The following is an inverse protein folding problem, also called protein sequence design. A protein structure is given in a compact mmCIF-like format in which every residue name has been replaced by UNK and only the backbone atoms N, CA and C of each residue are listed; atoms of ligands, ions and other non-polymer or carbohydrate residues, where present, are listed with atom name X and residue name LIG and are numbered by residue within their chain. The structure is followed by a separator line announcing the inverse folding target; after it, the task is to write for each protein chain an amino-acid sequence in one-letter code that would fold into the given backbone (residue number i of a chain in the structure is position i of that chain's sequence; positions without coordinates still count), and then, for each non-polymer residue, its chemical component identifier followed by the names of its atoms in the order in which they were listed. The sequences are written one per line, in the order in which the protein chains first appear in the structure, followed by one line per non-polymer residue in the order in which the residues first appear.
data_IF_048742459572
#
_entry.id   IF_048742459572
#
_cell.length_a   1.000
_cell.length_b   1.000
_cell.length_c   1.000
_cell.angle_alpha   90.00
_cell.angle_beta   90.00
_cell.angle_gamma   90.00
#
_symmetry.space_group_name_H-M   'P 1'
#
loop_
_entity.id
_entity.type
_entity.pdbx_description
1 polymer ?
#
# COMPACT_ATOMS: atom_id res chain seq x y z
N UNK A 1 6.18 0.30 -29.84
CA UNK A 1 7.41 0.34 -31.19
C UNK A 1 6.79 1.42 -32.28
N UNK A 2 5.91 1.66 -32.75
CA UNK A 2 5.12 2.59 -33.69
C UNK A 2 5.60 3.92 -33.51
N UNK A 3 5.51 4.49 -32.39
CA UNK A 3 5.35 6.20 -31.71
C UNK A 3 7.42 6.76 -32.00
N UNK A 4 7.92 5.73 -31.70
CA UNK A 4 9.16 6.13 -32.00
C UNK A 4 9.42 6.56 -33.82
N UNK A 5 9.00 5.12 -34.58
CA UNK A 5 9.08 5.56 -35.89
C UNK A 5 8.58 6.65 -36.77
N UNK A 6 7.24 7.44 -35.82
CA UNK A 6 6.80 8.32 -36.69
C UNK A 6 6.97 9.45 -36.22
N UNK A 7 7.31 9.43 -34.96
CA UNK A 7 8.60 10.29 -34.69
C UNK A 7 9.84 11.04 -35.22
N UNK A 8 11.19 9.83 -35.57
CA UNK A 8 11.72 9.75 -36.62
C UNK A 8 11.36 10.37 -38.04
N UNK A 9 10.06 9.85 -38.21
CA UNK A 9 10.19 10.23 -40.04
C UNK A 9 9.36 12.36 -39.67
N UNK A 10 8.46 12.39 -38.96
CA UNK A 10 8.53 13.97 -38.73
C UNK A 10 9.76 14.59 -38.57
N UNK A 11 10.63 14.27 -37.67
CA UNK A 11 12.04 14.94 -37.78
C UNK A 11 12.47 14.79 -38.85
N UNK A 12 12.80 13.97 -39.77
CA UNK A 12 13.42 14.10 -41.34
C UNK A 12 12.93 15.19 -42.06
N UNK A 13 10.95 15.09 -42.00
CA UNK A 13 10.49 15.94 -43.17
C UNK A 13 10.85 17.39 -42.71
N UNK A 14 11.21 17.82 -41.46
CA UNK A 14 11.06 19.20 -41.12
C UNK A 14 12.53 19.55 -41.50
N UNK A 15 13.57 18.54 -41.16
CA UNK A 15 14.79 18.60 -42.06
C UNK A 15 15.16 19.12 -43.62
N UNK A 16 14.53 18.08 -43.64
CA UNK A 16 14.44 18.23 -45.32
C UNK A 16 13.63 19.47 -45.81
N UNK A 17 12.74 20.04 -45.37
CA UNK A 17 11.76 21.29 -45.76
C UNK A 17 12.59 22.41 -45.12
N UNK A 18 13.37 22.61 -43.63
CA UNK A 18 14.03 23.30 -43.60
C UNK A 18 15.50 23.48 -44.87
N UNK A 19 16.01 22.28 -44.80
CA UNK A 19 17.10 22.44 -46.25
C UNK A 19 16.53 22.85 -47.69
N UNK A 20 15.74 22.76 -47.88
CA UNK A 20 14.89 23.14 -49.79
C UNK A 20 14.56 24.57 -49.19
N UNK A 21 14.21 25.04 -47.91
CA UNK A 21 13.94 26.86 -47.71
C UNK A 21 15.41 27.28 -47.40
N UNK A 22 16.46 26.90 -47.25
CA UNK A 22 17.71 27.06 -47.73
C UNK A 22 18.33 27.70 -49.05
N UNK A 23 17.94 26.47 -49.55
CA UNK A 23 18.33 25.87 -51.02
C UNK A 23 17.89 27.34 -52.06
N UNK A 24 16.49 27.15 -52.10
CA UNK A 24 15.65 27.99 -52.69
C UNK A 24 15.83 29.82 -52.32
N UNK A 25 16.42 30.41 -50.90
CA UNK A 25 16.48 31.52 -50.65
C UNK A 25 17.94 32.08 -50.97
N UNK A 26 19.07 30.96 -51.13
CA UNK A 26 20.51 31.17 -52.05
C UNK A 26 20.07 31.22 -53.50
N UNK A 27 19.33 30.99 -53.99
CA UNK A 27 19.64 30.78 -55.29
C UNK A 27 18.64 31.93 -56.50
N UNK A 28 17.82 32.30 -55.73
CA UNK A 28 17.10 34.33 -56.16
C UNK A 28 17.04 35.16 -55.00
N UNK A 29 17.59 35.42 -54.28
CA UNK A 29 18.00 36.95 -53.92
C UNK A 29 19.14 37.10 -52.89
N UNK A 30 19.33 38.52 -52.92
CA UNK A 30 20.48 38.84 -51.54
C UNK A 30 19.60 38.88 -50.38
N UNK A 31 19.98 37.44 -49.64
CA UNK A 31 18.91 37.41 -48.01
C UNK A 31 19.31 38.73 -47.38
N UNK A 32 18.32 40.22 -47.20
CA UNK A 32 18.51 41.06 -46.56
C UNK A 32 19.80 40.70 -45.54
N UNK A 33 20.11 41.05 -44.57
CA UNK A 33 21.37 41.03 -43.89
C UNK A 33 20.42 41.03 -42.38
N UNK A 34 19.17 41.60 -42.18
CA UNK A 34 18.15 40.93 -41.08
C UNK A 34 17.64 39.76 -40.95
N UNK A 35 17.28 39.24 -42.46
CA UNK A 35 16.68 37.94 -42.22
C UNK A 35 17.64 36.71 -41.87
N UNK A 36 19.37 36.64 -42.18
CA UNK A 36 19.75 36.12 -41.92
C UNK A 36 20.59 36.21 -40.19
N UNK A 37 20.37 37.56 -39.96
CA UNK A 37 20.22 37.55 -38.19
C UNK A 37 19.28 36.94 -37.57
N UNK A 38 18.11 36.97 -38.08
CA UNK A 38 16.77 36.30 -37.57
C UNK A 38 17.00 34.93 -37.59
N UNK A 39 17.34 34.20 -38.79
CA UNK A 39 17.63 32.83 -38.56
C UNK A 39 19.25 32.33 -37.66
N UNK A 40 19.68 33.35 -37.53
CA UNK A 40 21.15 32.60 -36.85
C UNK A 40 20.47 32.48 -35.25
N UNK A 41 19.55 33.92 -34.66
CA UNK A 41 19.35 34.29 -33.27
C UNK A 41 18.17 32.94 -32.96
N UNK A 42 16.81 32.78 -34.54
CA UNK A 42 16.13 31.54 -34.00
C UNK A 42 16.65 30.18 -33.97
N UNK A 43 18.09 29.88 -34.98
CA UNK A 43 19.00 28.38 -34.51
C UNK A 43 19.50 28.85 -33.19
N UNK A 44 20.14 29.68 -32.58
CA UNK A 44 20.50 29.96 -31.27
C UNK A 44 19.30 29.56 -29.92
N UNK A 45 18.21 29.85 -30.33
CA UNK A 45 16.95 29.57 -29.47
C UNK A 45 16.90 28.02 -29.45
N UNK A 46 16.61 27.60 -30.57
CA UNK A 46 16.41 26.15 -31.19
C UNK A 46 18.04 25.56 -30.15
N UNK A 47 19.07 25.73 -30.24
CA UNK A 47 19.63 25.09 -29.59
C UNK A 47 19.93 24.85 -28.30
N UNK A 48 19.53 25.80 -27.80
CA UNK A 48 18.77 26.04 -26.29
C UNK A 48 18.23 25.68 -25.85
N UNK A 49 17.26 25.16 -26.80
CA UNK A 49 15.83 24.63 -26.20
C UNK A 49 15.73 23.04 -26.27
N UNK A 50 16.87 22.70 -27.32
CA UNK A 50 17.41 21.45 -27.65
C UNK A 50 17.99 20.55 -26.19
N UNK A 51 19.19 21.77 -25.92
CA UNK A 51 20.08 21.29 -25.04
C UNK A 51 19.28 20.40 -23.53
N UNK A 52 18.55 21.98 -23.17
CA UNK A 52 17.32 22.11 -21.92
C UNK A 52 16.22 20.55 -22.11
N UNK A 53 15.72 20.48 -23.52
CA UNK A 53 15.23 19.43 -23.70
C UNK A 53 15.87 17.68 -23.43
N UNK A 54 17.25 18.10 -23.57
CA UNK A 54 18.42 16.67 -23.46
C UNK A 54 18.90 16.48 -22.22
N UNK A 55 18.97 17.70 -21.38
CA UNK A 55 18.68 17.35 -19.84
C UNK A 55 17.52 17.05 -19.31
N UNK A 56 16.58 17.79 -19.43
CA UNK A 56 15.02 17.30 -18.70
C UNK A 56 14.60 15.12 -18.90
N UNK A 57 15.62 14.84 -20.50
CA UNK A 57 15.38 13.71 -21.09
C UNK A 57 15.93 13.06 -20.03
N UNK A 58 17.37 13.33 -19.32
CA UNK A 58 18.36 12.88 -18.77
C UNK A 58 17.83 12.52 -16.85
N UNK A 59 17.48 13.74 -17.15
CA UNK A 59 16.69 13.67 -15.25
C UNK A 59 15.52 12.49 -15.11
N UNK A 60 14.32 12.51 -16.41
CA UNK A 60 13.43 11.43 -16.25
C UNK A 60 13.91 10.20 -16.30
N UNK A 61 15.27 10.02 -17.34
CA UNK A 61 15.70 8.25 -17.17
C UNK A 61 16.23 8.29 -15.41
N UNK A 62 16.99 9.68 -15.00
CA UNK A 62 17.65 8.64 -14.00
C UNK A 62 16.63 8.46 -13.02
N UNK A 63 15.32 9.91 -13.18
CA UNK A 63 14.21 9.03 -11.85
C UNK A 63 13.61 7.95 -12.55
N UNK A 64 13.42 7.54 -13.77
CA UNK A 64 12.70 6.54 -14.25
C UNK A 64 13.67 4.43 -13.43
N UNK A 65 14.91 4.83 -13.53
CA UNK A 65 15.85 4.28 -13.01
C UNK A 65 15.85 3.89 -11.57
N UNK A 66 15.80 4.76 -10.71
CA UNK A 66 15.46 4.72 -9.59
C UNK A 66 13.99 4.57 -8.88
N UNK A 67 13.23 4.53 -9.51
CA UNK A 67 11.82 3.89 -9.61
C UNK A 67 11.94 2.62 -9.73
N UNK A 68 12.57 1.93 -10.90
CA UNK A 68 12.54 0.63 -11.03
C UNK A 68 13.33 -0.16 -10.31
N UNK A 69 14.47 0.86 -9.40
CA UNK A 69 15.16 0.22 -8.68
C UNK A 69 14.00 0.11 -6.86
N UNK A 70 13.37 0.91 -6.51
CA UNK A 70 12.82 0.84 -5.69
C UNK A 70 11.50 -0.06 -5.49
N UNK A 71 11.05 -0.25 -7.14
CA UNK A 71 9.97 -1.27 -7.38
C UNK A 71 10.49 -3.02 -6.79
N UNK A 72 12.11 -2.96 -7.62
CA UNK A 72 12.96 -4.47 -7.27
C UNK A 72 12.77 -4.50 -6.14
N UNK A 73 13.31 -3.56 -4.92
CA UNK A 73 13.23 -3.89 -3.50
C UNK A 73 12.05 -4.07 -2.88
N UNK A 74 10.86 -3.46 -3.32
CA UNK A 74 9.52 -3.33 -2.75
C UNK A 74 9.48 -4.96 -3.25
N UNK A 75 9.56 -5.33 -3.98
CA UNK A 75 9.38 -6.93 -4.65
C UNK A 75 9.92 -7.84 -4.06
N UNK A 76 11.28 -7.42 -3.75
CA UNK A 76 12.06 -8.59 -3.00
C UNK A 76 11.70 -8.95 -1.32
N UNK A 77 11.31 -7.46 -1.04
CA UNK A 77 10.46 -7.72 0.11
C UNK A 77 9.68 -8.06 0.68
N UNK A 78 8.45 -7.71 -0.53
CA UNK A 78 6.99 -9.22 -0.42
C UNK A 78 7.75 -10.39 -0.72
N UNK A 79 8.38 -11.00 -1.26
CA UNK A 79 8.60 -12.09 -1.79
C UNK A 79 9.21 -13.07 -0.53
N UNK A 80 10.46 -11.94 0.49
CA UNK A 80 10.83 -12.42 1.82
C UNK A 80 10.11 -12.56 2.60
N UNK A 81 8.71 -12.04 2.43
CA UNK A 81 7.67 -11.76 3.20
C UNK A 81 6.11 -13.11 3.04
N UNK A 82 6.17 -13.85 1.79
CA UNK A 82 6.10 -14.49 1.15
C UNK A 82 6.05 -15.87 1.62
N UNK A 83 8.10 -16.03 1.92
CA UNK A 83 8.85 -17.09 1.89
C UNK A 83 8.89 -17.44 3.59
N UNK A 84 8.66 -16.48 4.17
CA UNK A 84 8.63 -16.22 5.99
C UNK A 84 7.20 -15.93 6.53
N UNK A 85 6.01 -16.58 6.05
CA UNK A 85 4.67 -16.21 5.85
C UNK A 85 4.52 -16.57 7.89
N UNK A 86 4.30 -15.31 8.05
CA UNK A 86 3.18 -15.15 9.81
C UNK A 86 2.78 -16.31 9.91
N UNK A 87 2.96 -17.38 10.73
CA UNK A 87 2.41 -18.54 11.19
C UNK A 87 1.62 -17.56 12.52
N UNK A 88 0.33 -17.41 12.39
CA UNK A 88 -0.57 -16.98 13.71
C UNK A 88 -1.16 -18.25 13.73
N UNK A 89 -0.66 -19.10 14.47
CA UNK A 89 -1.31 -20.06 15.07
C UNK A 89 -2.81 -19.90 15.92
N UNK A 90 -3.58 -19.66 15.36
CA UNK A 90 -5.22 -19.06 16.58
C UNK A 90 -5.79 -20.66 16.89
N UNK A 91 -4.89 -20.38 18.08
CA UNK A 91 -5.48 -21.96 18.34
C UNK A 91 -6.80 -21.22 19.47
N UNK A 92 -8.02 -21.80 19.10
CA UNK A 92 -9.15 -21.97 20.21
C UNK A 92 -8.96 -22.82 21.42
N UNK A 93 -8.80 -21.99 22.36
CA UNK A 93 -8.89 -23.27 23.74
C UNK A 93 -10.34 -23.46 24.19
N UNK A 94 -11.40 -24.21 23.65
CA UNK A 94 -12.33 -24.40 24.90
C UNK A 94 -13.45 -23.53 23.75
N UNK A 95 -14.71 -24.29 23.49
CA UNK A 95 -16.05 -24.23 22.71
C UNK A 95 -15.60 -23.32 21.66
N UNK A 96 -14.87 -24.06 20.49
CA UNK A 96 -14.06 -23.67 19.39
C UNK A 96 -15.35 -23.79 17.94
N UNK A 97 -16.89 -24.63 18.85
CA UNK A 97 -18.38 -23.78 18.09
C UNK A 97 -19.01 -22.87 18.24
N UNK A 98 -18.50 -22.19 19.42
CA UNK A 98 -19.44 -20.66 19.52
C UNK A 98 -18.97 -19.43 18.76
N UNK A 99 -17.49 -19.15 18.04
CA UNK A 99 -17.11 -18.67 16.80
C UNK A 99 -16.15 -19.10 16.04
N UNK A 100 -16.35 -18.44 14.57
CA UNK A 100 -15.79 -18.86 13.66
C UNK A 100 -14.94 -17.07 13.23
N UNK A 101 -13.29 -17.55 13.09
CA UNK A 101 -12.96 -16.08 12.56
C UNK A 101 -13.39 -16.15 11.12
N UNK A 102 -13.80 -14.64 10.76
CA UNK A 102 -13.66 -14.57 9.64
C UNK A 102 -12.69 -13.72 8.95
N UNK A 103 -12.07 -12.96 9.19
CA UNK A 103 -10.58 -12.59 9.19
C UNK A 103 -9.96 -11.61 10.61
N UNK A 104 -8.39 -11.82 10.23
CA UNK A 104 -7.76 -11.81 11.10
C UNK A 104 -6.73 -10.59 10.67
N UNK A 105 -6.15 -9.55 11.34
CA UNK A 105 -5.15 -8.90 10.49
C UNK A 105 -4.48 -8.19 11.97
N UNK A 106 -2.99 -7.76 11.17
CA UNK A 106 -1.89 -7.35 12.42
C UNK A 106 -1.66 -5.99 11.52
N UNK A 107 -1.68 -5.27 12.61
CA UNK A 107 -0.95 -3.68 12.36
C UNK A 107 -0.42 -3.19 13.19
N UNK A 108 0.71 -2.38 13.01
CA UNK A 108 1.55 -1.79 14.14
C UNK A 108 1.23 -0.38 14.02
N UNK A 109 1.28 0.19 15.20
CA UNK A 109 0.63 1.73 15.56
C UNK A 109 1.87 2.35 15.34
N UNK A 110 1.74 3.65 14.46
CA UNK A 110 3.13 4.43 13.42
C UNK A 110 3.24 5.24 14.48
N UNK A 111 2.81 5.58 15.94
CA UNK A 111 3.21 6.43 16.68
C UNK A 111 4.44 6.05 17.41
N UNK A 112 4.24 7.02 18.53
CA UNK A 112 6.30 6.80 18.94
C UNK A 112 5.71 5.85 20.23
N UNK A 113 6.53 4.72 20.09
CA UNK A 113 6.21 3.23 21.01
C UNK A 113 5.88 2.42 19.74
N UNK A 114 5.25 2.27 19.25
CA UNK A 114 4.67 1.23 17.93
C UNK A 114 4.52 -0.29 18.51
N UNK A 115 3.14 -0.39 18.91
CA UNK A 115 2.47 -1.37 19.64
C UNK A 115 1.54 -1.95 18.62
N UNK A 116 1.94 -3.40 18.20
CA UNK A 116 1.17 -4.06 17.63
C UNK A 116 -0.19 -4.54 18.33
N UNK A 117 -0.94 -4.14 17.16
CA UNK A 117 -2.23 -4.71 17.21
C UNK A 117 -3.48 -5.77 16.80
N UNK A 118 -4.04 -6.38 17.17
CA UNK A 118 -4.91 -7.64 16.47
C UNK A 118 -6.10 -7.05 16.25
N UNK A 119 -6.33 -6.77 14.50
CA UNK A 119 -7.82 -6.96 14.83
C UNK A 119 -8.59 -8.43 13.95
N UNK A 120 -9.48 -8.65 15.25
CA UNK A 120 -10.27 -9.53 14.17
C UNK A 120 -11.63 -9.73 14.21
N UNK A 121 -12.23 -9.97 13.08
CA UNK A 121 -13.61 -10.46 12.91
C UNK A 121 -14.20 -11.31 13.33
N UNK A 122 -15.33 -11.49 13.85
CA UNK A 122 -15.53 -12.53 14.40
C UNK A 122 -17.33 -12.57 14.01
N UNK A 123 -17.30 -13.75 13.62
CA UNK A 123 -19.49 -14.63 13.34
C UNK A 123 -19.59 -15.85 14.65
N UNK A 124 -20.43 -15.55 15.29
CA UNK A 124 -21.53 -16.32 15.99
C UNK A 124 -21.74 -17.69 15.24
N UNK A 125 -20.74 -18.85 15.48
CA UNK A 125 -20.76 -20.21 14.76
C UNK A 125 -21.61 -21.39 14.93
N UNK A 126 -22.31 -20.51 16.68
CA UNK A 126 -22.87 -21.88 17.74
C UNK A 126 -23.35 -21.00 18.37
N UNK A 127 -24.05 -22.53 19.55
CA UNK A 127 -24.94 -22.08 20.31
C UNK A 127 -23.76 -21.15 21.75
N UNK A 128 -24.22 -20.84 22.67
CA UNK A 128 -23.77 -20.32 23.89
C UNK A 128 -23.68 -21.50 25.20
N UNK A 129 -23.07 -21.96 25.66
CA UNK A 129 -23.23 -22.71 26.71
C UNK A 129 -24.70 -22.14 27.74
N UNK A 130 -25.51 -22.58 28.00
CA UNK A 130 -26.32 -22.67 29.19
C UNK A 130 -26.04 -21.59 30.27
N UNK A 131 -27.07 -20.81 30.44
CA UNK A 131 -26.75 -19.63 31.27
C UNK A 131 -25.93 -18.63 31.07
N UNK A 132 -24.57 -18.55 30.05
CA UNK A 132 -23.98 -17.81 29.58
C UNK A 132 -24.46 -16.55 29.03
N UNK A 133 -23.75 -15.11 30.03
CA UNK A 133 -24.79 -14.16 29.25
C UNK A 133 -23.37 -13.07 28.60
N UNK A 134 -21.80 -13.53 28.97
CA UNK A 134 -20.66 -12.77 28.54
C UNK A 134 -19.94 -13.54 27.73
N UNK A 135 -19.36 -13.25 26.67
CA UNK A 135 -18.46 -13.82 26.26
C UNK A 135 -17.10 -12.81 25.71
N UNK A 136 -16.10 -12.99 26.56
CA UNK A 136 -14.90 -12.38 26.65
C UNK A 136 -13.89 -13.08 25.11
N UNK A 137 -13.22 -12.61 24.78
CA UNK A 137 -11.75 -12.97 23.73
C UNK A 137 -10.80 -12.20 24.81
N UNK A 138 -9.94 -13.16 25.13
CA UNK A 138 -8.62 -13.10 25.63
C UNK A 138 -7.65 -13.63 24.43
N UNK A 139 -6.33 -12.18 24.87
CA UNK A 139 -5.17 -12.53 23.94
C UNK A 139 -4.29 -12.63 24.75
N UNK A 140 -3.54 -13.98 24.30
CA UNK A 140 -2.75 -14.30 25.17
C UNK A 140 -1.38 -14.78 24.29
N UNK A 141 -0.26 -14.57 24.21
CA UNK A 141 1.56 -14.11 23.46
C UNK A 141 1.99 -15.10 24.51
N UNK A 142 2.63 -16.23 23.90
CA UNK A 142 3.60 -17.03 24.83
C UNK A 142 2.48 -18.41 25.79
N UNK A 143 1.59 -17.89 25.94
CA UNK A 143 0.31 -18.17 26.71
C UNK A 143 0.39 -17.43 27.88
N UNK A 144 0.95 -16.14 27.83
CA UNK A 144 0.86 -15.36 29.23
C UNK A 144 -0.66 -14.69 28.56
N UNK A 145 -1.33 -14.36 29.52
CA UNK A 145 -2.48 -13.02 28.92
C UNK A 145 -1.94 -11.66 29.08
N UNK A 146 -2.70 -11.09 27.94
CA UNK A 146 -2.23 -9.54 27.67
C UNK A 146 -3.47 -9.05 27.47
N UNK A 147 -4.27 -9.08 27.12
CA UNK A 147 -5.50 -8.39 26.83
C UNK A 147 -6.91 -9.04 26.63
N UNK A 148 -8.13 -8.64 27.21
CA UNK A 148 -8.93 -9.23 26.95
C UNK A 148 -10.28 -8.17 26.31
N UNK A 149 -11.14 -8.49 25.76
CA UNK A 149 -12.38 -7.57 25.33
C UNK A 149 -13.39 -8.19 25.29
N UNK A 150 -14.45 -7.65 25.96
CA UNK A 150 -15.81 -8.61 25.55
C UNK A 150 -16.46 -8.01 24.22
N UNK A 151 -16.75 -9.24 23.88
CA UNK A 151 -17.26 -9.79 22.13
C UNK A 151 -18.90 -9.90 22.11
N UNK A 152 -19.53 -10.64 23.02
CA UNK A 152 -20.61 -10.89 23.13
C UNK A 152 -20.99 -10.37 24.57
N UNK A 153 -22.41 -9.74 24.81
CA UNK A 153 -23.24 -9.13 25.99
C UNK A 153 -24.81 -9.67 25.65
N UNK A 154 -25.00 -10.65 26.58
CA UNK A 154 -26.51 -10.82 26.38
C UNK A 154 -27.30 -10.09 27.85
N UNK A 155 -28.16 -9.01 27.23
CA UNK A 155 -29.53 -8.39 27.95
C UNK A 155 -30.32 -9.24 27.71
N UNK A 156 -31.26 -8.79 28.81
CA UNK A 156 -32.55 -9.03 29.19
C UNK A 156 -33.62 -9.21 27.90
N UNK A 157 -33.15 -8.59 27.24
CA UNK A 157 -33.89 -8.85 25.86
C UNK A 157 -33.50 -9.30 24.67
N UNK A 158 -32.52 -10.41 24.72
CA UNK A 158 -31.55 -11.22 24.02
C UNK A 158 -30.34 -11.28 23.27
N UNK A 159 -29.85 -12.09 22.28
CA UNK A 159 -28.69 -11.72 22.59
C UNK A 159 -27.86 -10.64 21.52
N UNK A 160 -27.28 -10.14 21.78
CA UNK A 160 -26.50 -8.65 21.17
C UNK A 160 -24.87 -8.75 20.88
N UNK A 161 -24.48 -9.29 19.90
CA UNK A 161 -22.95 -8.88 19.50
C UNK A 161 -23.03 -7.43 19.55
N UNK A 162 -21.89 -7.68 20.49
CA UNK A 162 -21.49 -5.54 21.06
C UNK A 162 -20.39 -5.50 20.14
N UNK A 163 -19.58 -6.23 19.79
CA UNK A 163 -18.59 -5.99 18.67
C UNK A 163 -18.33 -7.06 17.77
N UNK A 164 -18.88 -6.52 16.19
CA UNK A 164 -18.11 -7.65 15.96
C UNK A 164 -16.88 -7.26 15.33
N UNK A 165 -16.55 -6.42 14.91
CA UNK A 165 -14.64 -6.25 15.34
C UNK A 165 -14.12 -6.10 16.78
N UNK A 166 -13.12 -6.72 16.52
CA UNK A 166 -12.53 -6.18 18.30
C UNK A 166 -11.11 -6.10 17.74
N UNK A 167 -10.10 -5.50 19.05
CA UNK A 167 -9.79 -4.63 18.77
C UNK A 167 -8.61 -5.29 19.78
N UNK A 168 -7.72 -5.74 20.31
CA UNK A 168 -6.36 -6.31 21.22
C UNK A 168 -5.03 -6.13 21.18
N UNK A 169 -4.59 -4.82 22.18
CA UNK A 169 -3.60 -4.30 21.64
C UNK A 169 -2.32 -5.48 22.38
N UNK A 170 -1.35 -5.87 21.51
CA UNK A 170 -0.24 -7.22 22.08
C UNK A 170 0.14 -6.53 23.06
N UNK A 171 0.88 -5.34 23.12
CA UNK A 171 1.53 -4.23 24.16
C UNK A 171 3.04 -4.43 23.95
N UNK A 172 3.28 -5.40 22.83
CA UNK A 172 4.60 -5.63 22.28
C UNK A 172 5.02 -4.38 21.23
N UNK A 173 6.62 -3.78 21.28
CA UNK A 173 6.78 -3.15 19.98
C UNK A 173 7.60 -3.80 19.08
N UNK A 174 7.66 -5.29 19.61
CA UNK A 174 8.47 -6.85 18.80
C UNK A 174 7.38 -7.43 17.97
N UNK A 175 7.76 -7.95 17.06
CA UNK A 175 6.70 -9.00 16.32
C UNK A 175 6.53 -10.04 17.08
N UNK A 176 5.30 -10.77 16.79
CA UNK A 176 5.17 -11.37 18.24
C UNK A 176 4.88 -13.16 16.92
N UNK A 177 5.34 -14.49 16.69
CA UNK A 177 5.63 -15.38 16.61
C UNK A 177 4.21 -16.53 16.70
N UNK A 178 3.98 -16.39 18.09
CA UNK A 178 2.67 -17.10 18.63
C UNK A 178 1.99 -16.84 19.54
N UNK A 179 0.13 -16.46 18.75
CA UNK A 179 -0.65 -15.64 19.14
C UNK A 179 -1.84 -16.80 19.50
N UNK A 180 -2.26 -16.76 20.89
CA UNK A 180 -3.58 -17.87 21.25
C UNK A 180 -4.53 -16.83 21.73
N UNK A 181 -5.95 -17.13 20.63
CA UNK A 181 -6.90 -16.33 21.21
C UNK A 181 -7.99 -17.52 22.13
N UNK A 182 -8.20 -16.68 22.71
CA UNK A 182 -9.53 -18.01 23.99
C UNK A 182 -10.35 -16.98 23.88
N UNK A 183 -11.50 -18.26 23.86
CA UNK A 183 -12.86 -17.42 24.09
C UNK A 183 -13.50 -18.26 25.69
N UNK A 184 -13.65 -17.29 26.37
CA UNK A 184 -14.23 -17.66 27.85
C UNK A 184 -15.47 -17.07 27.97
N UNK A 185 -16.48 -18.21 27.75
CA UNK A 185 -17.67 -18.00 28.31
C UNK A 185 -18.11 -17.65 29.50
N UNK A 186 -18.62 -16.62 30.17
CA UNK A 186 -18.86 -16.33 31.72
C UNK A 186 -20.19 -15.63 32.31
N UNK A 187 -20.31 -16.09 33.27
CA UNK A 187 -21.77 -15.99 33.90
C UNK A 187 -21.73 -14.46 34.34
N UNK A 188 -22.22 -13.71 34.45
CA UNK A 188 -22.30 -11.87 35.15
C UNK A 188 -23.92 -12.19 35.68
N UNK A 189 -23.48 -12.63 37.52
CA UNK A 189 -24.80 -12.55 38.16
C UNK A 189 -24.67 -11.08 38.89
N UNK A 190 -25.53 -11.06 37.83
CA UNK A 190 -26.44 -9.57 38.27
C UNK A 190 -26.85 -9.42 40.00
N UNK A 191 -25.81 -9.28 40.37
CA UNK A 191 -25.95 -8.57 41.88
C UNK A 191 -27.39 -8.15 42.40
N UNK A 192 -28.20 -9.14 42.81
CA UNK A 192 -29.36 -8.50 43.54
C UNK A 192 -28.76 -7.96 44.59
N UNK A 193 -28.43 -6.90 45.15
CA UNK A 193 -28.38 -6.01 46.26
C UNK A 193 -30.15 -5.45 46.04
#
# INVERSE_FOLDING_TARGET
MRVKVVLGYIILVCIIAALIGVLVSTYTGRVPEGDYDAVTSDLLLIQQDLDEAEAELAAALANLTATDAELQQVQAELDDLKDSPVIVDVYFEGHGGIARVKSLKFHKYTGAGGTYYIECELEQAGTLPPLANVVDVELYIQRAFIDSVRWIDVTSSGFTIVKPKIRLDTGSTEFVESITLKFVPAFKTFGTT
#
